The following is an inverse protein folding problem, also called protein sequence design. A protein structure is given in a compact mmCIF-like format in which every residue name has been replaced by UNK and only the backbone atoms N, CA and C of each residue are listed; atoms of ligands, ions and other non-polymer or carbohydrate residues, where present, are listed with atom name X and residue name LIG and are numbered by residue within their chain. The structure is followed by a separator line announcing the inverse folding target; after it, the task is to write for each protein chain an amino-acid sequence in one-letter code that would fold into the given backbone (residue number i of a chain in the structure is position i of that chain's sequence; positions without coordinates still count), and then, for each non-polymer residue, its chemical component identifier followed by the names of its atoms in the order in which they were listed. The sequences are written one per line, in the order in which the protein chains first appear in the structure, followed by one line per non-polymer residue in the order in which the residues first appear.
data_IF_387075819760
#
_entry.id   IF_387075819760
#
_cell.length_a   1.000
_cell.length_b   1.000
_cell.length_c   1.000
_cell.angle_alpha   90.00
_cell.angle_beta   90.00
_cell.angle_gamma   90.00
#
_symmetry.space_group_name_H-M   'P 1'
#
loop_
_entity.id
_entity.type
_entity.pdbx_description
1 polymer ?
#
# COMPACT_ATOMS: atom_id res chain seq x y z
N UNK A 1 -0.17 11.40 -26.67
CA UNK A 1 -0.85 11.99 -25.86
C UNK A 1 0.06 12.05 -24.47
N UNK A 2 0.32 12.97 -23.15
CA UNK A 2 0.92 12.90 -22.04
C UNK A 2 0.12 12.62 -21.00
N UNK A 3 0.24 11.83 -20.19
CA UNK A 3 -0.50 11.53 -19.54
C UNK A 3 0.24 11.88 -18.14
N UNK A 4 0.25 12.75 -16.99
CA UNK A 4 0.32 13.16 -16.15
C UNK A 4 0.03 13.00 -14.82
N UNK A 5 0.68 11.57 -14.10
CA UNK A 5 0.73 10.71 -13.31
C UNK A 5 1.07 11.90 -11.55
N UNK A 6 0.32 11.18 -10.37
CA UNK A 6 0.52 12.20 -9.38
C UNK A 6 1.53 11.54 -8.33
N UNK A 7 2.19 10.43 -8.71
CA UNK A 7 2.60 9.27 -8.02
C UNK A 7 4.51 9.05 -8.46
N UNK A 8 5.02 9.05 -7.44
CA UNK A 8 6.68 8.82 -7.50
C UNK A 8 7.02 7.75 -8.96
N UNK A 9 7.96 8.27 -9.66
CA UNK A 9 8.49 7.09 -11.14
C UNK A 9 8.80 5.95 -10.69
N UNK A 10 8.76 6.14 -9.07
CA UNK A 10 9.17 4.76 -7.93
C UNK A 10 8.44 3.63 -7.87
N UNK A 11 7.03 4.42 -7.65
CA UNK A 11 5.76 3.82 -7.35
C UNK A 11 5.15 3.33 -8.67
N UNK A 12 5.07 4.49 -9.67
CA UNK A 12 4.86 3.86 -10.77
C UNK A 12 5.75 2.00 -11.73
N UNK A 13 6.95 2.68 -11.18
CA UNK A 13 7.43 1.52 -11.59
C UNK A 13 7.54 0.03 -10.81
N UNK A 14 6.76 0.17 -9.43
CA UNK A 14 6.55 -1.37 -8.80
C UNK A 14 5.13 -1.26 -9.43
N UNK A 15 4.25 -0.84 -9.50
CA UNK A 15 2.61 -1.27 -10.10
C UNK A 15 2.83 -1.80 -11.41
N UNK A 16 4.09 -1.17 -12.36
CA UNK A 16 4.10 -1.78 -13.89
C UNK A 16 4.96 -3.37 -13.68
N UNK A 17 5.98 -3.20 -12.64
CA UNK A 17 6.40 -4.72 -11.94
C UNK A 17 5.34 -5.95 -11.66
N UNK A 18 4.23 -5.05 -11.10
CA UNK A 18 3.11 -6.16 -10.61
C UNK A 18 2.25 -6.53 -12.01
N UNK A 19 1.93 -5.77 -12.95
CA UNK A 19 1.33 -5.72 -14.10
C UNK A 19 2.37 -6.72 -15.21
N UNK A 20 3.39 -6.89 -15.42
CA UNK A 20 4.04 -7.81 -15.91
C UNK A 20 4.78 -8.87 -15.96
N UNK A 21 4.99 -9.73 -17.13
CA UNK A 21 5.20 -11.51 -17.34
C UNK A 21 6.63 -11.41 -16.36
N UNK A 22 7.16 -10.07 -15.43
CA UNK A 22 8.34 -10.64 -14.89
C UNK A 22 8.20 -10.73 -13.21
N UNK A 23 8.93 -11.45 -12.59
CA UNK A 23 9.18 -11.36 -10.99
C UNK A 23 8.37 -10.48 -10.31
N UNK A 24 7.46 -10.67 -9.29
CA UNK A 24 6.63 -9.78 -8.44
C UNK A 24 7.59 -8.88 -7.81
N UNK A 25 8.12 -7.63 -7.36
CA UNK A 25 8.10 -7.22 -6.64
C UNK A 25 7.89 -7.69 -4.96
N UNK A 26 9.83 -8.04 -3.95
CA UNK A 26 9.53 -8.09 -3.00
C UNK A 26 8.83 -6.82 -2.36
N UNK A 27 7.58 -7.05 -2.03
CA UNK A 27 6.74 -6.33 -0.95
C UNK A 27 7.73 -5.93 0.57
N UNK A 28 7.95 -7.13 1.21
CA UNK A 28 8.56 -6.98 2.15
C UNK A 28 9.81 -6.56 2.39
N UNK A 29 10.64 -5.83 1.29
CA UNK A 29 11.98 -5.19 0.88
C UNK A 29 11.39 -3.87 0.76
N UNK A 30 10.35 -3.59 0.85
CA UNK A 30 10.01 -1.89 1.09
C UNK A 30 10.43 -1.10 2.18
N UNK A 31 10.77 -0.25 2.40
CA UNK A 31 10.18 0.75 3.13
C UNK A 31 9.01 0.92 3.44
N UNK A 32 8.73 1.50 4.32
CA UNK A 32 6.96 2.29 4.52
C UNK A 32 6.76 3.59 4.13
N UNK A 33 7.56 4.23 3.64
CA UNK A 33 6.92 5.30 2.81
C UNK A 33 6.56 4.62 1.19
N UNK A 34 7.34 3.72 0.69
CA UNK A 34 7.38 3.06 -0.48
C UNK A 34 6.13 2.17 -0.31
N UNK A 35 6.28 1.03 0.18
CA UNK A 35 4.79 0.35 0.59
C UNK A 35 3.73 1.18 0.81
N UNK A 36 3.66 2.19 1.69
CA UNK A 36 2.18 3.49 1.85
C UNK A 36 1.53 3.48 0.66
N UNK A 37 3.03 4.45 -0.17
CA UNK A 37 2.49 4.84 -1.58
C UNK A 37 2.31 4.13 -3.08
N UNK A 38 3.36 2.63 -3.02
CA UNK A 38 2.19 1.31 -3.25
C UNK A 38 1.02 0.96 -3.66
N UNK A 39 0.75 1.01 -2.08
CA UNK A 39 -0.38 0.01 -1.72
C UNK A 39 -2.04 1.22 -2.15
N UNK A 40 -1.48 2.45 -1.92
CA UNK A 40 -2.25 3.48 -2.01
C UNK A 40 -2.56 3.50 -3.48
N UNK A 41 -1.52 3.68 -4.57
CA UNK A 41 -1.74 3.30 -5.92
C UNK A 41 -1.97 1.76 -6.45
N UNK A 42 -1.61 1.08 -6.34
CA UNK A 42 -2.66 -0.25 -6.31
C UNK A 42 -3.86 -0.39 -6.15
N UNK A 43 -4.42 0.32 -4.86
CA UNK A 43 -5.84 0.74 -4.71
C UNK A 43 -6.61 1.21 -5.89
N UNK A 44 -5.79 2.92 -6.31
CA UNK A 44 -6.50 3.84 -7.06
C UNK A 44 -6.58 3.36 -8.56
N UNK A 45 -5.23 2.31 -8.66
CA UNK A 45 -5.83 1.83 -10.19
C UNK A 45 -5.74 0.11 -10.36
N UNK A 46 -6.32 -0.26 -9.41
CA UNK A 46 -6.92 -1.63 -8.93
C UNK A 46 -6.33 -2.57 -9.94
N UNK A 47 -4.72 -2.60 -9.43
CA UNK A 47 -3.87 -3.40 -9.77
C UNK A 47 -4.34 -4.56 -8.47
N UNK A 48 -5.15 -5.65 -8.86
CA UNK A 48 -5.17 -6.45 -7.89
C UNK A 48 -4.54 -7.84 -7.37
N UNK A 49 -2.97 -7.80 -8.32
CA UNK A 49 -2.18 -8.34 -7.80
C UNK A 49 -1.15 -7.82 -7.33
N UNK A 50 -1.55 -6.60 -6.99
CA UNK A 50 -0.26 -5.53 -5.56
C UNK A 50 -0.78 -5.55 -4.65
N UNK A 51 -2.50 -5.28 -4.64
CA UNK A 51 -2.97 -4.75 -3.18
C UNK A 51 -3.52 -5.84 -2.26
N UNK A 52 -3.47 -7.39 -2.19
CA UNK A 52 -3.18 -8.22 -1.03
C UNK A 52 -2.09 -8.78 -0.96
N UNK A 53 -0.65 -8.30 -1.51
CA UNK A 53 0.56 -8.42 -0.67
C UNK A 53 0.38 -6.79 -0.07
N UNK A 54 0.27 -5.95 -0.36
CA UNK A 54 0.43 -4.96 0.20
C UNK A 54 -0.58 -4.52 1.23
N UNK A 55 -1.43 -4.85 1.20
CA UNK A 55 -2.91 -4.90 2.44
C UNK A 55 -1.54 -5.67 3.71
N UNK A 56 -1.18 -6.78 3.21
CA UNK A 56 -0.86 -7.96 4.49
C UNK A 56 0.49 -7.23 4.87
N UNK A 57 1.25 -6.73 3.89
CA UNK A 57 2.18 -5.44 5.08
C UNK A 57 2.32 -4.31 5.72
N UNK A 58 0.53 -3.87 5.46
CA UNK A 58 0.02 -2.91 5.92
C UNK A 58 -0.18 -3.54 7.07
N UNK A 59 -0.94 -4.78 7.10
CA UNK A 59 -1.32 -5.12 8.85
C UNK A 59 -0.23 -5.05 9.37
N UNK A 60 1.37 -5.71 9.27
CA UNK A 60 2.44 -6.22 9.47
C UNK A 60 3.12 -4.94 10.20
N UNK A 61 2.61 -3.53 9.49
CA UNK A 61 3.45 -2.28 10.02
C UNK A 61 2.69 -2.00 10.94
N UNK A 62 1.41 -2.02 11.42
CA UNK A 62 0.61 -1.24 12.16
C UNK A 62 0.80 -0.75 13.70
N UNK A 63 2.01 -1.55 14.02
CA UNK A 63 2.08 -1.28 15.59
C UNK A 63 3.52 -0.02 15.11
N UNK A 64 4.04 -0.28 14.28
CA UNK A 64 5.01 0.41 14.21
C UNK A 64 4.34 2.18 13.16
N UNK A 65 3.71 1.76 12.97
CA UNK A 65 3.03 3.11 11.52
C UNK A 65 1.63 3.04 12.09
N UNK A 66 1.14 2.70 13.21
CA UNK A 66 -0.24 2.55 13.38
C UNK A 66 -1.26 3.77 13.22
N UNK A 67 -1.04 5.16 12.83
CA UNK A 67 -1.89 5.92 11.77
C UNK A 67 -1.64 6.21 10.34
N UNK A 68 -0.72 5.74 9.81
CA UNK A 68 -0.95 5.79 8.49
C UNK A 68 -1.60 4.10 7.87
N UNK A 69 -1.15 3.86 8.66
CA UNK A 69 -2.22 2.60 8.72
C UNK A 69 -3.53 1.95 8.73
N UNK A 70 -4.03 3.10 9.73
CA UNK A 70 -5.34 3.16 9.98
C UNK A 70 -6.14 4.08 9.35
N UNK A 71 -5.56 5.52 8.54
CA UNK A 71 -5.99 6.20 7.42
C UNK A 71 -5.75 5.34 6.21
N UNK A 72 -5.10 4.78 5.60
CA UNK A 72 -4.67 3.86 4.69
C UNK A 72 -6.06 2.67 5.01
N UNK A 73 -6.27 1.94 6.07
CA UNK A 73 -7.80 1.43 5.94
C UNK A 73 -8.86 1.75 6.04
N UNK A 74 -9.22 2.88 6.83
CA UNK A 74 -10.40 3.38 6.71
C UNK A 74 -10.57 4.05 4.99
N UNK A 75 -9.44 4.67 4.15
CA UNK A 75 -9.98 5.23 2.86
C UNK A 75 -10.34 4.06 2.15
N UNK A 76 -9.91 2.65 2.36
CA UNK A 76 -10.42 1.80 1.90
C UNK A 76 -10.99 0.59 1.78
N UNK A 77 -11.49 0.83 2.94
CA UNK A 77 -13.35 0.34 3.93
C UNK A 77 -12.57 -0.93 3.91
N UNK A 78 -11.06 -1.54 4.78
CA UNK A 78 -10.72 -2.23 5.74
C UNK A 78 -10.99 -1.98 7.20
N UNK A 79 -12.18 -2.21 7.46
CA UNK A 79 -12.24 -1.68 8.47
C UNK A 79 -12.26 -2.29 9.97
N UNK A 80 -11.63 -4.05 10.22
CA UNK A 80 -11.26 -4.94 10.92
C UNK A 80 -9.69 -4.08 11.23
N UNK A 81 -8.87 -3.86 9.86
CA UNK A 81 -7.59 -3.39 10.25
C UNK A 81 -7.77 -2.10 10.58
N UNK A 82 -8.20 -1.25 10.36
CA UNK A 82 -8.22 0.39 10.81
C UNK A 82 -9.12 0.30 12.00
N UNK A 83 -9.68 -0.17 12.99
CA UNK A 83 -10.10 -0.14 14.06
C UNK A 83 -8.85 -1.09 14.86
N UNK A 84 -8.43 -1.80 14.92
CA UNK A 84 -7.04 -2.42 15.18
C UNK A 84 -5.74 -1.71 14.92
N UNK A 85 -5.94 -0.86 14.40
CA UNK A 85 -5.01 0.57 13.92
C UNK A 85 -5.23 1.32 14.69
N UNK A 86 -6.38 1.82 14.82
CA UNK A 86 -7.10 3.38 15.86
C UNK A 86 -6.43 2.24 17.10
N UNK A 87 -6.48 1.74 17.50
CA UNK A 87 -6.56 1.21 19.24
C UNK A 87 -5.18 1.20 19.45
N UNK A 88 -4.13 0.59 18.47
CA UNK A 88 -2.67 1.59 19.09
C UNK A 88 -2.33 2.44 18.82
N UNK A 89 -3.00 3.43 18.14
CA UNK A 89 -3.09 4.98 17.89
C UNK A 89 -3.20 5.37 18.94
N UNK A 90 -4.32 5.19 19.63
CA UNK A 90 -5.03 5.81 20.83
C UNK A 90 -4.53 4.87 22.34
N UNK A 91 -3.85 4.23 22.50
CA UNK A 91 -2.90 3.46 23.67
C UNK A 91 -1.76 4.22 24.25
#
# INVERSE_FOLDING_TARGET
EVIHLQETGRTIELLLQFMSRTSQPEVRKLGFQDLALLAEAAEKYEVYAAIPPCKQHMVLARDKHPFPVMAYAARHGYHDIADQAAWVTLS
#
